data_IF_600048348101
#
_entry.id   IF_600048348101
#
_cell.length_a   1.000
_cell.length_b   1.000
_cell.length_c   1.000
_cell.angle_alpha   90.00
_cell.angle_beta   90.00
_cell.angle_gamma   90.00
#
_symmetry.space_group_name_H-M   'P 1'
#
loop_
_entity.id
_entity.type
_entity.pdbx_description
1 polymer ?
#
# COMPACT_ATOMS: atom_id res chain seq x y z
N UNK A 1 -59.91 -30.71 9.63
CA UNK A 1 -58.58 -31.31 9.41
C UNK A 1 -58.23 -30.70 8.18
N UNK A 2 -58.75 -30.19 7.38
CA UNK A 2 -58.60 -28.55 6.07
C UNK A 2 -57.66 -27.94 7.16
N UNK A 3 -57.98 -26.79 7.87
CA UNK A 3 -57.72 -26.08 8.47
C UNK A 3 -56.04 -25.88 9.22
N UNK A 4 -56.13 -27.32 9.74
CA UNK A 4 -54.48 -27.55 10.32
C UNK A 4 -53.97 -27.95 9.02
N UNK A 5 -54.13 -28.41 7.86
CA UNK A 5 -52.84 -28.78 6.97
C UNK A 5 -52.63 -27.42 6.52
N UNK A 6 -53.52 -26.50 6.66
CA UNK A 6 -52.88 -25.15 5.64
C UNK A 6 -52.52 -24.64 6.21
N UNK A 7 -52.20 -24.57 7.84
CA UNK A 7 -51.83 -23.96 9.16
C UNK A 7 -50.15 -24.43 9.19
N UNK A 8 -49.64 -25.80 9.10
CA UNK A 8 -48.63 -26.57 8.84
C UNK A 8 -47.59 -26.02 7.30
N UNK A 9 -48.55 -26.00 6.23
CA UNK A 9 -47.97 -25.67 5.21
C UNK A 9 -47.37 -24.01 5.20
N UNK A 10 -48.18 -22.77 5.63
CA UNK A 10 -47.60 -21.74 5.81
C UNK A 10 -46.52 -21.50 6.82
N UNK A 11 -46.41 -22.42 8.06
CA UNK A 11 -45.66 -22.26 8.75
C UNK A 11 -44.32 -22.62 8.26
N UNK A 12 -44.44 -24.16 7.48
CA UNK A 12 -43.29 -24.34 6.48
C UNK A 12 -42.53 -23.50 5.44
N UNK A 13 -43.75 -22.85 4.72
CA UNK A 13 -43.09 -21.71 3.64
C UNK A 13 -42.38 -20.49 4.41
N UNK A 14 -42.74 -20.03 5.76
CA UNK A 14 -42.59 -18.83 6.50
C UNK A 14 -40.88 -19.52 6.90
N UNK A 15 -40.64 -20.86 7.63
CA UNK A 15 -39.68 -21.56 7.84
C UNK A 15 -38.29 -21.34 6.57
N UNK A 16 -39.18 -22.25 5.47
CA UNK A 16 -38.09 -21.67 4.36
C UNK A 16 -37.67 -19.74 3.56
N UNK A 17 -38.66 -18.91 4.10
CA UNK A 17 -38.29 -17.56 4.03
C UNK A 17 -37.11 -17.14 5.28
N UNK A 18 -36.51 -17.68 6.21
CA UNK A 18 -35.19 -17.02 7.30
C UNK A 18 -34.18 -18.02 6.60
N UNK A 19 -34.07 -19.05 6.28
CA UNK A 19 -32.95 -20.42 5.98
C UNK A 19 -32.74 -19.72 4.19
N UNK A 20 -32.93 -18.52 3.83
CA UNK A 20 -32.29 -17.68 2.51
C UNK A 20 -31.58 -16.33 2.31
N UNK A 21 -30.57 -16.26 3.61
CA UNK A 21 -29.67 -15.17 3.27
C UNK A 21 -28.33 -15.04 4.56
N UNK A 22 -28.12 -15.91 4.51
CA UNK A 22 -26.56 -15.88 5.29
C UNK A 22 -25.34 -15.82 4.43
N UNK A 23 -26.06 -16.56 2.89
CA UNK A 23 -24.27 -16.14 1.80
C UNK A 23 -24.56 -14.52 1.06
N UNK A 24 -25.63 -13.93 1.20
CA UNK A 24 -25.88 -12.71 0.71
C UNK A 24 -24.92 -11.50 1.38
N UNK A 25 -24.87 -11.87 2.58
CA UNK A 25 -24.20 -10.69 3.73
C UNK A 25 -22.77 -10.93 3.99
N UNK A 26 -21.94 -12.15 3.43
CA UNK A 26 -21.34 -12.13 3.26
C UNK A 26 -20.63 -11.52 2.29
N UNK A 27 -19.65 -10.34 2.76
CA UNK A 27 -19.01 -10.06 1.30
C UNK A 27 -18.25 -10.70 0.34
N UNK A 28 -18.35 -10.73 -0.89
CA UNK A 28 -17.42 -11.72 -1.25
C UNK A 28 -16.13 -11.29 -1.17
N UNK A 29 -15.00 -12.16 -0.49
CA UNK A 29 -13.73 -11.50 -0.05
C UNK A 29 -12.91 -11.82 -0.79
N UNK A 30 -13.54 -12.16 -2.91
CA UNK A 30 -12.56 -12.45 -3.81
C UNK A 30 -11.99 -11.11 -4.03
N UNK A 31 -12.02 -9.69 -3.17
CA UNK A 31 -11.61 -8.55 -3.57
C UNK A 31 -10.52 -8.40 -2.62
N UNK A 32 -10.90 -9.26 -1.56
CA UNK A 32 -9.71 -9.37 -0.73
C UNK A 32 -8.67 -10.95 -1.01
N UNK A 33 -7.70 -10.45 -1.66
CA UNK A 33 -6.50 -11.24 -1.76
C UNK A 33 -6.65 -12.20 -0.78
N UNK A 34 -7.13 -13.28 -0.60
CA UNK A 34 -7.01 -14.48 0.60
C UNK A 34 -5.22 -14.98 0.17
N UNK A 35 -4.46 -14.75 1.34
CA UNK A 35 -3.46 -14.44 2.10
C UNK A 35 -2.71 -15.92 0.88
N UNK A 36 -3.30 -16.91 1.06
CA UNK A 36 -2.54 -18.13 0.13
C UNK A 36 -2.95 -17.86 -1.21
N UNK A 37 -2.96 -17.08 -2.22
CA UNK A 37 -3.34 -16.99 -3.67
C UNK A 37 -2.59 -16.10 -3.88
N UNK A 38 -1.55 -14.85 -3.30
CA UNK A 38 -1.13 -13.42 -3.76
C UNK A 38 -0.56 -14.13 -4.90
N UNK A 39 0.52 -14.69 -5.11
CA UNK A 39 1.57 -14.94 -5.84
C UNK A 39 1.56 -16.09 -6.33
N UNK A 40 1.28 -16.97 -7.44
CA UNK A 40 0.94 -18.04 -8.31
C UNK A 40 2.22 -18.23 -9.17
N UNK A 41 2.04 -17.22 -10.08
CA UNK A 41 2.91 -17.02 -10.94
C UNK A 41 3.75 -15.91 -11.41
N UNK A 42 4.77 -15.93 -12.38
CA UNK A 42 5.86 -15.04 -12.28
C UNK A 42 4.93 -13.61 -12.97
N UNK A 43 4.07 -13.13 -13.64
CA UNK A 43 2.85 -12.33 -13.88
C UNK A 43 2.63 -11.90 -12.59
N UNK A 44 2.23 -11.98 -12.04
CA UNK A 44 1.41 -12.10 -10.74
C UNK A 44 2.99 -11.05 -9.78
N UNK A 45 3.81 -11.23 -9.84
CA UNK A 45 5.21 -10.56 -9.28
C UNK A 45 4.99 -9.13 -9.25
N UNK A 46 4.72 -8.44 -10.77
CA UNK A 46 4.43 -7.59 -11.36
C UNK A 46 2.87 -6.74 -11.00
N UNK A 47 2.17 -7.55 -11.10
CA UNK A 47 1.07 -7.40 -10.51
C UNK A 47 0.96 -7.40 -8.97
N UNK A 48 1.04 -7.83 -8.50
CA UNK A 48 1.27 -7.03 -7.20
C UNK A 48 2.19 -6.01 -6.52
N UNK A 49 3.16 -5.67 -7.24
CA UNK A 49 4.14 -4.36 -7.58
C UNK A 49 3.07 -3.16 -7.81
N UNK A 50 2.29 -3.38 -8.98
CA UNK A 50 1.63 -2.44 -9.77
C UNK A 50 0.33 -2.26 -8.45
N UNK A 51 -0.17 -3.22 -8.19
CA UNK A 51 -0.87 -3.15 -7.11
C UNK A 51 -0.30 -1.98 -5.56
N UNK A 52 0.94 -1.91 -5.32
CA UNK A 52 1.48 -1.03 -4.63
C UNK A 52 1.54 0.59 -4.68
N UNK A 53 1.72 0.32 -6.13
CA UNK A 53 1.54 1.89 -6.95
C UNK A 53 0.63 2.58 -7.07
N UNK A 54 -0.62 1.32 -7.15
CA UNK A 54 -1.77 2.11 -7.31
C UNK A 54 -2.31 2.52 -6.00
N UNK A 55 -1.71 2.03 -4.99
CA UNK A 55 -1.99 2.74 -3.34
C UNK A 55 -1.16 4.00 -3.36
N UNK A 56 0.22 4.22 -3.97
CA UNK A 56 1.10 5.38 -3.88
C UNK A 56 -0.01 6.76 -4.57
N UNK A 57 -0.48 5.96 -5.63
CA UNK A 57 -1.34 7.20 -6.39
C UNK A 57 -2.76 7.63 -4.97
N UNK A 58 -3.07 6.68 -4.69
CA UNK A 58 -4.26 7.28 -3.44
C UNK A 58 -3.39 8.66 -2.78
N UNK A 59 -2.57 8.10 -2.50
CA UNK A 59 -2.19 8.92 -1.57
C UNK A 59 -0.72 10.58 -2.21
N UNK A 60 -0.85 10.56 -3.30
CA UNK A 60 0.04 11.16 -3.79
C UNK A 60 -0.45 13.06 -3.87
N UNK A 61 -2.04 13.12 -3.63
CA UNK A 61 -3.05 14.15 -3.64
C UNK A 61 -2.29 14.85 -2.10
N UNK A 62 -2.56 14.08 -1.36
CA UNK A 62 -2.29 14.28 0.07
C UNK A 62 -1.16 14.35 0.54
N UNK A 63 0.06 13.92 0.03
CA UNK A 63 1.26 14.16 -0.07
C UNK A 63 1.68 16.19 -0.35
N UNK A 64 0.74 15.95 -1.53
CA UNK A 64 1.10 17.51 -1.97
C UNK A 64 0.66 18.52 -1.43
N UNK A 65 -0.85 18.78 -0.86
CA UNK A 65 -1.74 19.22 0.11
C UNK A 65 -0.83 19.67 1.34
N UNK A 66 -1.08 18.72 2.21
CA UNK A 66 0.24 18.51 3.80
C UNK A 66 0.99 19.35 3.54
N UNK A 67 1.87 18.99 2.15
CA UNK A 67 3.59 19.83 2.28
C UNK A 67 2.97 21.35 1.93
N UNK A 68 2.56 21.19 0.28
CA UNK A 68 3.05 22.74 -0.46
C UNK A 68 2.19 23.45 -0.05
N UNK A 69 0.55 23.36 0.24
CA UNK A 69 -0.17 24.07 0.88
C UNK A 69 0.44 24.82 1.98
N UNK A 70 0.98 23.86 3.11
CA UNK A 70 1.59 24.36 4.22
C UNK A 70 3.02 25.42 4.29
N UNK A 71 3.82 25.08 2.85
CA UNK A 71 4.93 25.39 2.32
C UNK A 71 4.60 27.03 1.43
N UNK A 72 3.36 27.34 2.06
CA UNK A 72 2.36 28.38 1.14
C UNK A 72 3.70 28.59 -1.12
N UNK A 73 3.43 27.03 -1.29
CA UNK A 73 3.27 26.61 -2.80
C UNK A 73 2.10 26.60 -3.47
N UNK A 74 1.12 26.41 -2.94
CA UNK A 74 -0.25 26.30 -3.01
C UNK A 74 -1.21 27.02 -2.60
N UNK A 75 -2.44 28.06 -3.13
CA UNK A 75 -3.10 29.11 -2.61
C UNK A 75 -4.50 28.37 -3.30
N UNK A 76 -5.83 28.63 -1.84
CA UNK A 76 -7.07 27.92 -2.17
C UNK A 76 -7.31 29.25 -3.11
N UNK A 77 -8.91 28.73 -3.98
CA UNK A 77 -9.45 29.08 -4.56
C UNK A 77 -10.40 28.85 -3.97
N UNK A 78 -11.77 30.52 -4.42
CA UNK A 78 -13.20 30.24 -3.88
C UNK A 78 -14.07 28.99 -3.90
N UNK A 79 -13.61 27.84 -4.87
CA UNK A 79 -14.11 26.77 -4.67
C UNK A 79 -13.40 25.66 -4.34
N UNK A 80 -11.93 25.79 -3.74
CA UNK A 80 -11.23 25.18 -2.51
C UNK A 80 -12.28 24.25 -1.14
N UNK A 81 -12.57 23.43 -1.40
CA UNK A 81 -12.90 22.70 -0.21
C UNK A 81 -12.33 23.14 1.27
N UNK A 82 -13.57 22.88 2.48
CA UNK A 82 -13.33 23.67 3.66
C UNK A 82 -11.89 22.44 4.39
N UNK A 83 -11.72 21.32 4.17
CA UNK A 83 -10.74 20.71 4.67
C UNK A 83 -9.26 21.14 3.86
N UNK A 84 -9.26 21.60 2.55
CA UNK A 84 -7.61 22.32 2.16
C UNK A 84 -8.10 23.61 2.71
N UNK A 85 -8.87 24.83 3.35
CA UNK A 85 -8.43 25.83 3.75
C UNK A 85 -8.65 25.66 4.77
N UNK A 86 -8.82 24.82 6.02
CA UNK A 86 -7.89 24.29 7.30
C UNK A 86 -6.33 23.61 7.37
N UNK A 87 -6.54 23.11 6.32
CA UNK A 87 -4.51 22.96 6.35
C UNK A 87 -4.08 23.91 5.70
N UNK A 88 -4.18 25.02 4.71
CA UNK A 88 -3.60 26.10 4.43
C UNK A 88 -3.73 27.48 5.49
N UNK A 89 -4.78 27.23 6.51
CA UNK A 89 -4.45 28.20 7.46
C UNK A 89 -3.99 27.84 8.64
N UNK A 90 -3.33 26.57 8.63
CA UNK A 90 -2.75 26.10 9.79
C UNK A 90 -3.40 25.61 10.52
N UNK A 91 -4.87 24.96 11.11
CA UNK A 91 -5.76 24.97 11.98
C UNK A 91 -5.24 24.08 12.66
N UNK A 92 -5.12 24.21 14.24
CA UNK A 92 -4.53 23.46 15.44
C UNK A 92 -5.22 22.16 15.22
N UNK A 93 -6.43 21.85 14.90
CA UNK A 93 -7.41 20.75 14.81
C UNK A 93 -7.55 20.20 13.49
N UNK A 94 -7.07 19.41 12.39
CA UNK A 94 -7.05 18.45 11.73
C UNK A 94 -8.04 17.04 12.09
N UNK A 95 -8.75 17.05 13.13
CA UNK A 95 -8.97 15.68 13.36
C UNK A 95 -10.54 15.42 12.47
N UNK A 96 -10.95 14.25 11.97
CA UNK A 96 -11.89 14.20 10.49
C UNK A 96 -11.07 15.09 9.27
N UNK A 97 -10.43 15.82 9.16
CA UNK A 97 -10.27 16.05 7.91
C UNK A 97 -9.76 15.06 6.85
N UNK A 98 -10.01 14.82 5.74
CA UNK A 98 -10.08 13.69 4.80
C UNK A 98 -8.56 13.61 4.54
N UNK A 99 -7.88 14.59 3.74
CA UNK A 99 -6.60 14.83 3.62
C UNK A 99 -5.29 14.83 4.33
N UNK A 100 -5.95 15.01 5.78
CA UNK A 100 -4.95 14.88 7.14
C UNK A 100 -4.72 13.11 7.64
N UNK A 101 -5.74 12.69 7.17
CA UNK A 101 -5.63 10.85 7.61
C UNK A 101 -4.49 10.20 7.44
N UNK A 102 -3.68 9.68 8.34
CA UNK A 102 -2.66 9.02 7.76
C UNK A 102 -2.73 7.44 7.63
N UNK A 103 -3.93 7.03 7.72
CA UNK A 103 -4.33 5.33 7.36
C UNK A 103 -3.98 5.11 5.99
N UNK A 104 -4.19 5.86 5.19
CA UNK A 104 -3.57 5.68 3.79
C UNK A 104 -1.95 5.33 3.67
N UNK A 105 -1.55 6.32 4.26
CA UNK A 105 0.18 5.80 4.07
C UNK A 105 0.51 4.30 4.82
N UNK A 106 -0.30 4.09 5.60
CA UNK A 106 -0.27 2.70 6.47
C UNK A 106 -0.76 1.50 5.25
N UNK A 107 -1.71 1.85 4.42
CA UNK A 107 -2.17 1.19 3.68
C UNK A 107 -1.53 0.73 2.31
N UNK A 108 -0.18 1.49 2.31
CA UNK A 108 1.22 1.61 1.26
C UNK A 108 1.55 0.49 1.84
N UNK A 109 2.08 0.88 3.32
CA UNK A 109 3.46 -0.04 3.98
C UNK A 109 3.17 -1.50 4.43
N UNK A 110 1.77 -1.47 5.29
CA UNK A 110 1.29 -3.47 4.72
C UNK A 110 1.08 -3.53 3.49
N UNK A 111 0.83 -2.84 2.61
CA UNK A 111 1.08 -3.83 0.95
C UNK A 111 2.44 -3.82 0.62
N UNK A 112 3.58 -3.29 1.33
CA UNK A 112 4.64 -3.16 0.62
C UNK A 112 5.61 -4.77 1.32
N UNK A 113 5.08 -4.82 2.79
CA UNK A 113 5.65 -5.94 3.68
C UNK A 113 4.95 -7.05 3.38
N UNK A 114 3.75 -7.04 2.96
CA UNK A 114 2.93 -8.22 2.40
C UNK A 114 3.42 -9.10 1.33
N UNK A 115 3.89 -8.37 0.01
CA UNK A 115 4.72 -7.88 -1.17
C UNK A 115 5.56 -8.68 -1.23
N UNK A 116 6.57 -8.50 0.07
CA UNK A 116 7.71 -8.55 0.30
C UNK A 116 8.01 -9.94 0.46
N UNK A 117 7.30 -10.21 1.33
CA UNK A 117 7.11 -11.45 2.21
C UNK A 117 6.98 -12.97 1.12
N UNK A 118 5.08 -11.73 0.02
CA UNK A 118 5.19 -13.01 -1.06
C UNK A 118 5.61 -13.55 -1.76
N UNK A 119 6.52 -12.31 -2.41
CA UNK A 119 7.76 -12.42 -3.49
C UNK A 119 8.48 -13.53 -3.28
N UNK A 120 9.25 -13.15 -2.12
CA UNK A 120 10.54 -14.23 -1.41
C UNK A 120 9.63 -15.57 -1.29
N UNK A 121 8.43 -15.75 -0.91
CA UNK A 121 7.82 -17.09 -0.67
C UNK A 121 7.70 -18.04 -2.13
N UNK A 122 8.00 -16.83 -2.78
CA UNK A 122 7.33 -17.70 -4.28
C UNK A 122 8.40 -17.91 -4.95
N UNK A 123 9.31 -16.78 -4.61
CA UNK A 123 10.57 -16.98 -5.49
C UNK A 123 12.09 -17.89 -4.92
N UNK A 124 11.51 -18.19 -3.45
CA UNK A 124 12.15 -19.79 -2.77
C UNK A 124 11.53 -20.96 -3.76
N UNK A 125 10.29 -20.73 -3.88
CA UNK A 125 9.85 -22.53 -4.62
C UNK A 125 9.85 -22.00 -5.91
N UNK A 126 10.20 -21.40 -6.83
CA UNK A 126 10.18 -21.05 -8.11
C UNK A 126 11.93 -20.64 -8.57
N UNK A 127 12.72 -20.98 -7.74
CA UNK A 127 14.43 -20.59 -8.42
C UNK A 127 14.40 -20.01 -9.69
N UNK A 128 13.91 -21.25 -10.53
CA UNK A 128 14.28 -21.50 -11.99
C UNK A 128 13.43 -21.06 -13.14
N UNK A 129 12.15 -20.22 -12.55
CA UNK A 129 11.26 -19.47 -13.36
C UNK A 129 11.10 -18.18 -13.35
N UNK A 130 11.91 -17.59 -12.06
CA UNK A 130 11.76 -16.07 -11.63
C UNK A 130 12.98 -15.99 -12.10
N UNK A 131 13.22 -14.54 -13.28
CA UNK A 131 14.54 -14.10 -13.32
C UNK A 131 14.60 -13.40 -12.06
N UNK A 132 16.25 -13.39 -12.07
CA UNK A 132 16.75 -12.74 -10.76
C UNK A 132 16.61 -11.52 -11.19
N UNK A 133 17.33 -10.75 -12.33
CA UNK A 133 17.30 -9.22 -12.02
C UNK A 133 15.50 -8.65 -12.10
N UNK A 134 14.79 -9.07 -12.66
CA UNK A 134 13.54 -8.70 -12.24
C UNK A 134 13.07 -8.99 -11.01
N UNK A 135 13.09 -10.03 -10.44
CA UNK A 135 12.82 -10.17 -8.53
C UNK A 135 13.72 -8.68 -7.98
N UNK A 136 15.30 -8.80 -8.24
CA UNK A 136 15.85 -8.01 -7.36
C UNK A 136 15.51 -6.48 -7.87
N UNK A 137 15.25 -5.61 -8.82
CA UNK A 137 14.13 -5.02 -9.34
C UNK A 137 13.20 -4.57 -8.59
N UNK A 138 12.08 -5.50 -8.38
CA UNK A 138 10.70 -5.22 -7.85
C UNK A 138 11.14 -5.56 -5.94
N UNK A 139 11.87 -5.77 -5.46
CA UNK A 139 11.75 -6.34 -4.44
C UNK A 139 12.53 -4.48 -4.39
N UNK A 140 13.98 -4.54 -4.59
CA UNK A 140 14.45 -2.85 -4.57
C UNK A 140 13.66 -1.57 -4.35
N UNK A 141 13.07 -1.32 -5.60
CA UNK A 141 11.97 -0.81 -5.91
C UNK A 141 11.25 -0.65 -4.45
N UNK A 142 10.39 -1.93 -3.89
CA UNK A 142 9.28 -1.80 -3.07
C UNK A 142 10.05 -1.39 -1.87
N UNK A 143 11.23 -1.24 -1.23
CA UNK A 143 12.12 -1.34 -0.51
C UNK A 143 12.01 0.40 -0.54
N UNK A 144 12.07 0.92 -1.81
CA UNK A 144 12.15 2.30 -1.57
C UNK A 144 11.16 3.24 -1.58
N UNK A 145 9.64 2.25 -2.21
CA UNK A 145 8.61 3.10 -1.95
C UNK A 145 8.20 3.10 -0.35
N UNK A 146 8.22 2.05 0.24
CA UNK A 146 8.20 1.82 1.70
C UNK A 146 9.12 3.08 2.60
N UNK A 147 10.42 2.90 2.29
CA UNK A 147 11.03 3.84 2.94
C UNK A 147 10.23 5.73 2.23
N UNK A 148 10.56 5.59 0.85
CA UNK A 148 9.39 7.24 0.64
C UNK A 148 8.20 7.37 1.59
N UNK A 149 7.52 6.04 1.78
CA UNK A 149 6.31 6.38 2.15
C UNK A 149 6.55 6.82 4.30
N UNK A 150 7.56 6.03 4.40
CA UNK A 150 7.89 6.57 5.94
C UNK A 150 8.73 7.86 5.82
N UNK A 151 8.87 7.92 5.29
CA UNK A 151 9.62 10.16 5.06
C UNK A 151 8.42 10.93 5.02
N UNK A 152 7.37 10.53 4.23
CA UNK A 152 6.48 11.35 4.02
C UNK A 152 5.99 11.19 4.93
N UNK A 153 5.28 10.35 5.96
CA UNK A 153 4.53 10.07 7.50
C UNK A 153 5.58 11.04 8.31
N UNK A 154 6.95 10.74 8.49
CA UNK A 154 7.76 11.47 9.09
C UNK A 154 8.06 12.76 8.69
N UNK A 155 7.75 13.55 7.71
CA UNK A 155 7.56 14.90 6.86
C UNK A 155 6.50 15.77 7.77
N UNK A 156 5.12 14.91 7.34
CA UNK A 156 4.20 15.49 7.31
C UNK A 156 3.43 15.27 9.17
N UNK A 157 3.79 14.36 9.55
CA UNK A 157 2.95 14.44 11.10
C UNK A 157 4.29 14.35 12.02
N UNK A 158 5.59 14.18 11.92
CA UNK A 158 6.45 14.58 12.76
C UNK A 158 7.04 13.09 13.69
N UNK A 159 6.12 12.17 13.28
CA UNK A 159 5.95 10.55 13.72
C UNK A 159 5.31 10.08 13.41
N UNK A 160 5.74 8.37 13.57
CA UNK A 160 4.99 7.56 12.96
C UNK A 160 5.21 6.09 13.41
N UNK A 161 4.59 5.25 13.05
CA UNK A 161 4.69 3.74 13.78
C UNK A 161 5.80 3.18 12.31
N UNK A 162 6.99 2.46 13.40
CA UNK A 162 7.18 1.54 11.87
C UNK A 162 7.08 0.09 12.77
N UNK A 163 7.01 -0.46 11.32
CA UNK A 163 6.73 -2.46 11.56
C UNK A 163 7.48 -2.91 9.92
N UNK A 164 8.07 -4.01 9.89
CA UNK A 164 8.67 -4.85 8.83
C UNK A 164 7.74 -5.72 8.68
N UNK A 165 6.98 -6.43 9.68
CA UNK A 165 6.52 -7.43 9.43
C UNK A 165 4.64 -7.45 8.51
N UNK A 166 4.55 -8.46 8.16
CA UNK A 166 2.89 -8.30 7.48
C UNK A 166 2.06 -8.16 8.50
N UNK A 167 1.34 -6.88 8.56
CA UNK A 167 0.34 -6.78 9.83
C UNK A 167 -1.06 -6.77 8.86
N UNK A 168 -2.06 -7.68 9.65
CA UNK A 168 -3.00 -8.09 9.03
C UNK A 168 -4.40 -6.78 9.15
N UNK A 169 -3.76 -5.85 9.41
CA UNK A 169 -5.05 -5.00 10.60
C UNK A 169 -4.58 -3.85 11.07
N UNK A 170 -5.08 -2.15 10.86
CA UNK A 170 -4.90 -1.03 11.25
C UNK A 170 -4.63 -1.12 13.21
N UNK A 171 -5.01 -2.55 13.79
CA UNK A 171 -5.12 -2.55 15.27
C UNK A 171 -3.59 -2.59 15.52
N UNK A 172 -3.32 -4.11 14.92
CA UNK A 172 -1.88 -4.75 15.05
C UNK A 172 -0.75 -3.05 15.05
N UNK A 173 -0.93 -2.14 14.78
CA UNK A 173 0.12 -1.31 14.24
C UNK A 173 -0.31 -0.18 15.72
N UNK A 174 -1.56 0.35 15.51
CA UNK A 174 -1.91 1.58 16.69
C UNK A 174 -1.15 0.99 18.42
N UNK A 175 -1.03 0.12 18.42
CA UNK A 175 -0.80 -0.91 19.64
C UNK A 175 0.74 -0.55 19.58
N UNK A 176 1.69 -0.29 18.58
CA UNK A 176 2.69 0.21 18.83
C UNK A 176 3.25 1.44 19.00
N UNK A 177 5.14 1.92 19.78
CA UNK A 177 5.24 2.98 19.99
C UNK A 177 5.23 3.75 18.93
N UNK A 178 4.86 5.12 18.46
CA UNK A 178 5.06 5.80 17.44
C UNK A 178 6.84 6.25 17.83
N UNK A 179 7.93 5.92 16.66
CA UNK A 179 9.08 6.77 16.46
C UNK A 179 9.34 8.08 16.04
N UNK A 180 9.74 9.07 16.66
CA UNK A 180 10.31 10.57 16.20
C UNK A 180 10.91 10.47 14.82
N UNK A 181 11.20 11.74 14.42
CA UNK A 181 11.50 11.95 13.00
C UNK A 181 13.02 11.91 12.96
N UNK A 182 13.58 11.51 14.09
CA UNK A 182 14.94 11.09 13.93
C UNK A 182 15.17 9.18 14.07
N UNK A 183 14.08 8.97 14.29
CA UNK A 183 14.45 7.48 15.01
C UNK A 183 13.76 7.13 13.46
N UNK A 184 12.84 7.82 12.82
CA UNK A 184 12.05 7.00 11.38
C UNK A 184 13.22 7.42 10.62
N UNK A 185 13.85 8.37 10.37
CA UNK A 185 15.26 8.76 9.48
C UNK A 185 16.14 7.72 9.64
N UNK A 186 16.42 7.02 11.10
CA UNK A 186 17.76 6.14 11.35
C UNK A 186 16.90 4.72 10.60
N UNK A 187 15.44 4.34 11.33
CA UNK A 187 15.05 3.00 10.27
C UNK A 187 15.98 3.20 8.52
N UNK A 188 14.62 4.75 8.17
CA UNK A 188 14.85 4.44 6.82
C UNK A 188 16.03 4.67 6.14
N UNK A 189 17.21 4.81 7.21
CA UNK A 189 18.59 4.71 6.04
C UNK A 189 19.03 3.01 6.35
N UNK A 190 18.45 2.49 7.80
CA UNK A 190 18.57 1.21 7.92
C UNK A 190 18.35 0.35 6.70
N UNK A 191 17.13 0.30 6.43
CA UNK A 191 16.13 -0.60 5.43
C UNK A 191 16.64 -0.09 4.31
N UNK A 192 17.24 0.59 3.83
CA UNK A 192 17.74 1.16 2.28
C UNK A 192 19.60 0.58 2.06
N UNK A 193 19.79 0.12 3.40
CA UNK A 193 21.11 0.14 2.96
C UNK A 193 21.45 -1.85 3.41
N UNK A 194 20.18 -2.17 4.19
CA UNK A 194 20.17 -3.41 4.77
C UNK A 194 19.43 -4.03 3.93
N UNK A 195 17.75 -3.80 3.05
CA UNK A 195 16.85 -4.12 2.04
C UNK A 195 16.17 -5.47 2.91
N UNK A 196 15.87 -5.84 1.93
CA UNK A 196 15.07 -7.11 2.32
C UNK A 196 15.48 -8.47 1.34
N UNK A 197 15.59 -9.61 1.78
CA UNK A 197 16.26 -10.66 1.56
C UNK A 197 17.78 -10.60 0.86
N UNK A 198 18.74 -9.93 0.84
CA UNK A 198 19.95 -9.60 0.71
C UNK A 198 19.80 -8.25 -0.06
N UNK A 199 18.95 -7.96 -0.88
CA UNK A 199 18.20 -7.31 -1.80
C UNK A 199 18.15 -5.26 -1.81
N UNK A 200 19.38 -4.64 -1.50
CA UNK A 200 19.23 -3.32 -0.54
C UNK A 200 18.35 -2.61 -1.52
N UNK A 201 18.08 -1.34 -1.15
CA UNK A 201 17.47 -0.14 -2.14
C UNK A 201 18.13 0.24 -3.25
N UNK A 202 19.09 -0.22 -2.94
CA UNK A 202 20.63 0.20 -4.36
C UNK A 202 20.37 -0.07 -5.63
N UNK A 203 19.51 -1.33 -5.89
CA UNK A 203 19.80 -1.89 -7.35
C UNK A 203 19.98 -0.76 -8.17
N UNK A 204 21.32 -0.54 -8.56
CA UNK A 204 21.43 0.21 -9.22
C UNK A 204 21.50 0.09 -11.23
N UNK A 205 20.47 0.97 -11.33
CA UNK A 205 20.14 1.16 -13.19
C UNK A 205 21.27 2.52 -12.77
N UNK A 206 22.46 3.24 -13.72
CA UNK A 206 22.57 4.15 -13.69
C UNK A 206 21.88 5.17 -14.53
N UNK A 207 21.70 6.79 -14.46
CA UNK A 207 20.40 7.22 -15.26
C UNK A 207 21.10 7.21 -16.78
N UNK A 208 22.16 7.36 -16.85
CA UNK A 208 22.74 6.92 -18.69
C UNK A 208 21.93 5.15 -18.92
N UNK A 209 22.33 4.18 -18.49
CA UNK A 209 21.71 3.20 -18.59
C UNK A 209 19.89 2.75 -18.64
N UNK A 210 19.32 3.86 -17.71
CA UNK A 210 17.90 4.02 -18.05
C UNK A 210 17.54 4.94 -19.34
N UNK A 211 18.39 6.02 -19.76
CA UNK A 211 18.42 6.18 -20.85
C UNK A 211 18.62 6.22 -22.41
N UNK A 212 19.26 5.00 -22.04
CA UNK A 212 19.51 4.22 -23.14
C UNK A 212 18.47 3.36 -24.13
N UNK A 213 18.32 3.32 -25.05
CA UNK A 213 17.12 2.85 -25.80
C UNK A 213 17.74 1.44 -26.09
N UNK A 214 18.49 1.20 -26.02
CA UNK A 214 19.32 -0.66 -26.54
C UNK A 214 19.09 -1.42 -24.69
N UNK A 215 18.90 -0.43 -23.88
CA UNK A 215 18.45 -1.17 -22.78
C UNK A 215 17.02 -1.31 -22.28
N UNK A 216 16.50 -1.24 -23.10
CA UNK A 216 14.81 -1.33 -23.38
C UNK A 216 13.99 -0.30 -22.64
N UNK A 217 14.51 0.98 -22.65
CA UNK A 217 13.98 2.38 -21.67
C UNK A 217 12.44 2.40 -22.26
N UNK A 218 11.97 2.23 -23.80
CA UNK A 218 10.80 2.28 -23.89
C UNK A 218 9.64 0.96 -23.61
N UNK A 219 10.24 -0.26 -23.02
CA UNK A 219 10.05 -1.40 -23.08
C UNK A 219 8.75 -0.81 -21.63
N UNK A 220 7.41 -1.10 -21.86
CA UNK A 220 5.90 -1.11 -20.48
C UNK A 220 6.78 -2.15 -19.40
N UNK A 221 8.03 -2.79 -19.42
CA UNK A 221 8.60 -3.88 -18.81
C UNK A 221 9.44 -3.23 -17.62
N UNK A 222 9.72 -1.97 -17.93
CA UNK A 222 10.90 -1.33 -17.30
C UNK A 222 10.51 -0.33 -16.20
N UNK A 223 9.16 -0.50 -15.95
CA UNK A 223 8.53 0.52 -14.69
C UNK A 223 9.03 0.38 -13.23
N UNK A 224 9.24 -0.78 -13.05
CA UNK A 224 10.22 -0.99 -11.60
C UNK A 224 11.59 -0.05 -11.86
N UNK A 225 12.04 -0.06 -12.67
CA UNK A 225 13.27 0.33 -12.92
C UNK A 225 13.07 2.32 -12.56
N UNK A 226 12.01 1.84 -13.17
CA UNK A 226 11.82 4.03 -13.05
C UNK A 226 12.02 4.12 -11.71
N UNK A 227 10.96 3.54 -11.11
CA UNK A 227 10.76 3.78 -9.70
C UNK A 227 11.93 3.39 -8.83
N UNK A 228 13.26 2.54 -8.94
CA UNK A 228 14.51 2.95 -8.24
C UNK A 228 15.15 4.57 -8.50
N UNK A 229 14.96 5.22 -9.24
CA UNK A 229 14.92 6.49 -9.27
C UNK A 229 14.69 7.31 -9.17
N UNK A 230 13.14 7.50 -8.57
CA UNK A 230 12.31 8.69 -7.67
C UNK A 230 12.85 8.88 -6.66
N UNK A 231 13.40 7.55 -5.64
CA UNK A 231 13.95 8.00 -4.20
C UNK A 231 15.21 7.98 -4.60
N UNK A 232 15.44 9.48 -4.15
CA UNK A 232 16.82 9.48 -3.86
C UNK A 232 17.56 9.18 -2.75
N UNK A 233 18.76 8.51 -3.10
CA UNK A 233 19.51 7.93 -1.81
C UNK A 233 20.30 9.01 -1.12
#
# INVERSE_FOLDING_TARGET
MKKFKIEIILMGVLAMMFASCSDFFEPNNDTTLNGDRYIKEGSELYSGFLGIITKIQAIGDKAIYLTDMRGELLEPTENTPADLYSIYNYDDDLSGNTYADPAKYYDVIIACNDYLQKAKEYRDTHVTTVDDDDYRGLISSTVRLKTWTYLMLAKIYGQAIWFDDPMQSMKDIVSQTPKNLSELVDECDKLLNTGFDGINGTYNMSWNEWLDPANGATSTNDEYKRWNMMVPG
#
